data_IF_104887404573
#
_entry.id   IF_104887404573
#
_cell.length_a   1.000
_cell.length_b   1.000
_cell.length_c   1.000
_cell.angle_alpha   90.00
_cell.angle_beta   90.00
_cell.angle_gamma   90.00
#
_symmetry.space_group_name_H-M   'P 1'
#
loop_
_entity.id
_entity.type
_entity.pdbx_description
1 polymer ?
#
# COMPACT_ATOMS: atom_id res chain seq x y z
N UNK A 1 10.63 20.86 4.85
CA UNK A 1 9.81 20.14 3.67
C UNK A 1 9.12 21.48 3.15
N UNK A 2 8.69 21.90 1.94
CA UNK A 2 8.58 22.73 1.48
C UNK A 2 6.86 22.76 1.99
N UNK A 3 5.98 22.03 1.92
CA UNK A 3 4.76 21.51 2.43
C UNK A 3 4.31 21.83 4.10
N UNK A 4 5.18 21.31 5.07
CA UNK A 4 5.57 22.22 6.10
C UNK A 4 5.77 23.11 6.97
N UNK A 5 6.47 24.05 5.70
CA UNK A 5 6.46 25.21 5.83
C UNK A 5 5.64 26.23 4.95
N UNK A 6 4.85 25.86 4.82
CA UNK A 6 3.47 26.18 3.73
C UNK A 6 2.37 25.99 5.12
N UNK A 7 2.52 25.37 5.48
CA UNK A 7 1.45 24.67 6.65
C UNK A 7 1.22 26.00 8.00
N UNK A 8 2.40 26.11 8.26
CA UNK A 8 2.98 27.36 9.03
C UNK A 8 2.98 28.70 8.27
N UNK A 9 3.03 28.72 7.14
CA UNK A 9 3.00 30.33 6.64
C UNK A 9 1.25 30.36 6.63
N UNK A 10 0.88 29.65 6.28
CA UNK A 10 -0.76 29.95 6.16
C UNK A 10 -1.53 29.30 7.51
N UNK A 11 -0.79 29.24 8.73
CA UNK A 11 -1.18 28.83 10.04
C UNK A 11 -2.04 27.52 10.28
N UNK A 12 -1.93 26.72 9.32
CA UNK A 12 -2.66 25.50 9.62
C UNK A 12 -1.41 24.11 10.61
N UNK A 13 -2.44 24.39 11.59
CA UNK A 13 -2.25 23.22 12.63
C UNK A 13 -2.71 21.78 12.55
N UNK A 14 -1.90 21.21 11.57
CA UNK A 14 -2.05 20.11 11.04
C UNK A 14 -1.62 19.05 11.95
N UNK A 15 -2.40 17.95 12.46
CA UNK A 15 -1.84 16.72 13.06
C UNK A 15 -2.27 15.41 12.68
N UNK A 16 -1.30 14.55 12.69
CA UNK A 16 -2.17 13.57 11.96
C UNK A 16 -1.09 12.96 10.72
N UNK A 17 -1.67 12.01 9.94
CA UNK A 17 -0.84 11.06 8.74
C UNK A 17 -0.99 12.66 7.24
N UNK A 18 0.10 12.88 6.73
CA UNK A 18 0.03 13.15 5.45
C UNK A 18 0.80 12.35 4.32
N UNK A 19 0.42 11.85 3.68
CA UNK A 19 0.51 10.90 2.88
C UNK A 19 0.81 11.62 1.34
N UNK A 20 1.78 11.68 0.65
CA UNK A 20 2.36 12.59 -0.57
C UNK A 20 2.57 11.40 -1.60
N UNK A 21 1.90 11.41 -2.47
CA UNK A 21 2.17 10.48 -4.02
C UNK A 21 2.55 11.21 -4.70
N UNK A 22 3.52 10.63 -5.45
CA UNK A 22 4.88 11.43 -5.89
C UNK A 22 4.83 10.12 -7.42
N UNK A 23 5.08 11.06 -8.23
CA UNK A 23 5.54 10.65 -9.57
C UNK A 23 7.18 10.90 -9.69
N UNK A 24 7.75 10.09 -9.74
CA UNK A 24 9.70 10.28 -9.97
C UNK A 24 9.59 10.33 -11.70
N UNK A 25 9.81 11.58 -12.07
CA UNK A 25 9.95 11.76 -13.61
C UNK A 25 11.60 12.11 -13.67
N UNK A 26 11.81 12.02 -15.08
CA UNK A 26 13.27 12.54 -15.81
C UNK A 26 13.57 14.05 -14.75
N UNK A 27 12.37 14.79 -14.69
CA UNK A 27 13.24 16.16 -13.75
C UNK A 27 12.81 16.35 -12.24
N UNK A 28 13.05 15.00 -11.73
CA UNK A 28 12.50 15.21 -10.85
C UNK A 28 11.01 14.48 -10.02
N UNK A 29 10.76 14.27 -8.75
CA UNK A 29 9.78 14.28 -7.89
C UNK A 29 9.02 14.88 -8.55
N UNK A 30 7.61 14.84 -8.61
CA UNK A 30 6.59 15.85 -9.13
C UNK A 30 5.02 14.80 -7.90
N UNK A 31 4.97 15.79 -7.46
CA UNK A 31 3.51 15.70 -6.72
C UNK A 31 2.03 15.17 -7.52
N UNK A 32 1.57 14.07 -7.16
CA UNK A 32 0.29 13.83 -7.86
C UNK A 32 -1.00 14.21 -6.84
N UNK A 33 -0.59 14.01 -5.35
CA UNK A 33 -1.69 14.01 -4.72
C UNK A 33 -1.38 14.45 -3.49
N UNK A 34 -2.30 14.64 -2.41
CA UNK A 34 -1.94 15.19 -0.53
C UNK A 34 -3.18 14.15 -0.10
N UNK A 35 -2.86 13.16 0.92
CA UNK A 35 -3.93 12.63 1.45
C UNK A 35 -3.85 13.38 3.24
N UNK A 36 -4.72 13.62 3.82
CA UNK A 36 -4.83 13.61 4.98
C UNK A 36 -5.30 12.23 6.07
N UNK A 37 -4.51 11.13 5.98
CA UNK A 37 -4.92 9.81 6.32
C UNK A 37 -3.75 8.95 5.72
N UNK A 38 -3.61 7.84 6.18
CA UNK A 38 -2.61 6.89 5.17
C UNK A 38 -3.39 6.45 3.88
N UNK A 39 -2.38 6.08 3.11
CA UNK A 39 -2.77 5.54 1.98
C UNK A 39 -3.63 4.40 1.67
N UNK A 40 -3.96 4.11 0.68
CA UNK A 40 -4.54 2.65 0.26
C UNK A 40 -4.40 2.13 -0.97
N UNK A 41 -3.41 1.11 -1.05
CA UNK A 41 -2.86 -0.03 -0.34
C UNK A 41 -1.11 0.47 0.26
N UNK A 42 -1.45 1.52 0.79
CA UNK A 42 0.23 1.50 1.16
C UNK A 42 -0.09 1.57 3.17
N UNK A 43 -1.13 1.39 3.72
CA UNK A 43 -1.28 1.02 4.71
C UNK A 43 -0.74 0.12 5.01
N UNK A 44 -1.65 -1.04 4.28
CA UNK A 44 -1.35 -2.23 4.35
C UNK A 44 -0.19 -3.08 4.67
N UNK A 45 0.85 -2.69 3.62
CA UNK A 45 2.33 -2.86 3.81
C UNK A 45 3.16 -2.25 4.45
N UNK A 46 2.27 -0.77 5.00
CA UNK A 46 3.46 -0.12 6.26
C UNK A 46 3.01 -1.01 7.68
N UNK A 47 1.91 -0.95 8.04
CA UNK A 47 1.56 -1.88 9.34
C UNK A 47 2.24 -3.07 9.33
N UNK A 48 2.11 -4.03 8.13
CA UNK A 48 2.57 -5.32 8.45
C UNK A 48 4.27 -5.00 8.73
N UNK A 49 5.21 -4.18 8.29
CA UNK A 49 6.47 -4.38 8.41
C UNK A 49 6.57 -3.33 9.88
N UNK A 50 5.91 -2.75 10.81
CA UNK A 50 6.00 -1.96 12.18
C UNK A 50 5.79 -2.78 13.15
N UNK A 51 6.97 -2.51 13.94
CA UNK A 51 7.41 -3.22 15.44
C UNK A 51 6.14 -2.67 16.04
N UNK A 52 6.73 -1.74 16.00
CA UNK A 52 6.20 -0.66 17.32
C UNK A 52 4.59 -0.78 17.29
N UNK A 53 3.76 -0.51 18.14
CA UNK A 53 2.38 -0.43 18.04
C UNK A 53 1.56 0.68 17.47
N UNK A 54 0.65 0.52 16.84
CA UNK A 54 0.57 1.74 15.73
C UNK A 54 -0.34 2.44 16.47
N UNK A 55 -1.34 1.81 17.71
CA UNK A 55 -2.25 2.83 18.58
C UNK A 55 -1.03 3.66 19.78
N UNK A 56 0.46 3.29 19.80
CA UNK A 56 1.86 3.84 20.62
C UNK A 56 1.83 5.19 19.41
N UNK A 57 2.12 4.97 18.21
CA UNK A 57 2.57 5.77 17.64
C UNK A 57 1.36 6.99 17.49
N UNK A 58 0.00 6.50 17.33
CA UNK A 58 -1.41 7.62 16.95
C UNK A 58 -1.48 8.33 18.30
N UNK A 59 -0.72 7.94 19.57
CA UNK A 59 -1.20 8.79 20.83
C UNK A 59 -0.27 9.55 20.62
N UNK A 60 1.04 8.96 20.56
CA UNK A 60 2.17 10.13 21.01
C UNK A 60 2.52 11.54 19.87
N UNK A 61 1.85 10.75 18.37
CA UNK A 61 1.28 12.13 17.56
C UNK A 61 -0.15 12.80 18.02
N UNK A 62 -0.75 12.64 18.56
CA UNK A 62 -1.79 13.76 19.33
C UNK A 62 -1.29 14.11 20.60
N UNK A 63 -0.70 14.00 21.36
CA UNK A 63 0.35 14.09 22.45
C UNK A 63 1.23 15.18 22.09
N UNK A 64 1.63 15.57 20.67
CA UNK A 64 3.10 16.23 20.34
C UNK A 64 4.33 15.45 20.68
N UNK A 65 4.17 14.11 21.24
CA UNK A 65 5.51 14.02 21.45
C UNK A 65 6.23 12.72 20.96
N UNK A 66 5.90 12.81 19.25
CA UNK A 66 6.22 11.90 18.27
C UNK A 66 8.06 11.86 18.34
N UNK A 67 8.79 12.65 18.36
CA UNK A 67 9.92 12.96 18.69
C UNK A 67 10.49 12.19 19.50
N UNK A 68 9.82 11.88 20.84
CA UNK A 68 10.08 11.27 22.21
C UNK A 68 10.03 9.62 21.87
N UNK A 69 9.69 8.98 20.97
CA UNK A 69 9.87 7.76 20.77
C UNK A 69 10.42 6.89 19.46
N UNK A 70 11.10 5.82 19.45
CA UNK A 70 11.02 5.36 18.72
C UNK A 70 10.40 4.09 18.00
N UNK A 71 10.29 4.50 16.79
CA UNK A 71 9.11 3.78 16.00
C UNK A 71 10.03 2.50 15.03
N UNK A 72 9.82 1.47 15.84
CA UNK A 72 10.45 0.12 15.03
C UNK A 72 10.16 -0.44 13.87
N UNK A 73 11.27 -1.01 12.83
CA UNK A 73 10.38 -1.68 12.15
C UNK A 73 10.75 -2.88 12.03
N UNK A 74 10.27 -4.15 11.71
CA UNK A 74 10.58 -5.34 11.53
C UNK A 74 11.81 -5.35 10.22
N UNK A 75 12.40 -6.56 10.43
CA UNK A 75 13.88 -6.18 9.03
C UNK A 75 13.37 -7.44 8.05
N UNK A 76 12.62 -6.81 7.65
CA UNK A 76 11.65 -7.46 6.22
C UNK A 76 11.54 -7.14 5.43
N UNK A 77 11.27 -7.33 4.25
CA UNK A 77 10.36 -6.62 3.05
C UNK A 77 8.75 -6.80 2.81
N UNK A 78 8.39 -6.22 2.21
CA UNK A 78 6.51 -6.29 2.23
C UNK A 78 5.87 -5.98 1.04
N UNK A 79 5.28 -6.99 0.63
CA UNK A 79 4.79 -6.64 -0.72
C UNK A 79 3.23 -6.48 -0.73
N UNK A 80 2.35 -5.59 -1.43
CA UNK A 80 0.82 -5.16 -1.65
C UNK A 80 0.50 -5.56 -2.55
N UNK A 81 -0.27 -6.58 -3.12
CA UNK A 81 -0.81 -6.46 -4.59
C UNK A 81 -2.25 -6.31 -4.16
N UNK A 82 -3.73 -5.48 -4.96
CA UNK A 82 -4.58 -5.35 -4.90
C UNK A 82 -4.91 -5.89 -6.18
N UNK A 83 -5.85 -7.00 -5.58
CA UNK A 83 -7.21 -7.80 -6.76
C UNK A 83 -8.30 -6.67 -7.13
N UNK A 84 -8.63 -6.26 -7.83
CA UNK A 84 -9.35 -5.27 -8.67
C UNK A 84 -10.61 -6.23 -9.34
N UNK A 85 -11.91 -5.40 -9.32
CA UNK A 85 -13.24 -5.88 -10.19
C UNK A 85 -12.54 -5.56 -11.77
N UNK A 86 -13.11 -6.26 -12.75
CA UNK A 86 -12.69 -5.60 -14.52
C UNK A 86 -13.52 -4.34 -14.48
N UNK A 87 -12.56 -3.51 -14.89
CA UNK A 87 -13.24 -2.10 -15.83
C UNK A 87 -12.20 -1.43 -14.21
N UNK A 88 -11.91 -1.51 -13.67
CA UNK A 88 -11.73 -0.62 -12.47
C UNK A 88 -10.45 -0.15 -13.07
N UNK A 89 -10.24 1.20 -12.87
CA UNK A 89 -11.18 2.56 -12.09
C UNK A 89 -12.01 2.82 -13.03
N UNK A 90 -12.56 2.51 -13.95
CA UNK A 90 -13.95 2.77 -14.68
C UNK A 90 -14.72 2.23 -14.06
N UNK A 91 -16.59 1.79 -15.04
CA UNK A 91 -16.92 0.92 -14.70
C UNK A 91 -17.05 -0.24 -14.52
N UNK A 92 -17.71 -0.69 -13.45
CA UNK A 92 -17.34 -2.21 -13.29
C UNK A 92 -18.86 -2.76 -12.54
N UNK A 93 -18.45 -4.46 -12.07
CA UNK A 93 -20.01 -4.91 -11.52
C UNK A 93 -19.39 -5.78 -10.60
N UNK A 94 -20.11 -5.68 -9.49
CA UNK A 94 -20.18 -6.21 -8.28
C UNK A 94 -20.86 -7.66 -7.95
N UNK A 95 -21.01 -8.29 -7.00
CA UNK A 95 -21.73 -9.36 -6.31
C UNK A 95 -21.18 -10.55 -6.79
N UNK A 96 -19.92 -10.79 -7.20
CA UNK A 96 -19.09 -11.91 -7.60
C UNK A 96 -18.72 -12.82 -6.13
N UNK A 97 -18.87 -14.10 -6.10
CA UNK A 97 -18.30 -14.75 -5.33
C UNK A 97 -16.61 -14.86 -5.08
N UNK A 98 -16.24 -14.46 -3.94
CA UNK A 98 -15.04 -15.09 -4.17
C UNK A 98 -14.60 -16.23 -3.16
N UNK A 99 -13.95 -16.34 -3.61
CA UNK A 99 -13.56 -18.23 -3.80
C UNK A 99 -11.70 -18.29 -2.97
N UNK A 100 -11.18 -19.27 -2.60
CA UNK A 100 -9.67 -19.30 -2.29
C UNK A 100 -8.90 -18.49 -0.97
N UNK A 101 -10.36 -18.30 0.28
CA UNK A 101 -9.74 -17.25 0.89
C UNK A 101 -9.78 -17.65 2.00
N UNK A 102 -8.73 -19.11 2.11
CA UNK A 102 -8.51 -19.50 3.20
C UNK A 102 -6.66 -20.40 3.29
N UNK A 103 -6.32 -21.28 3.99
CA UNK A 103 -5.11 -21.53 4.39
C UNK A 103 -3.64 -20.93 3.88
N UNK A 104 -3.78 -19.47 4.04
CA UNK A 104 -2.07 -19.43 4.46
C UNK A 104 -1.29 -18.91 5.16
N UNK A 105 -0.08 -19.29 4.33
CA UNK A 105 0.62 -18.94 5.62
C UNK A 105 0.90 -17.86 5.94
N UNK A 106 1.83 -17.95 7.21
CA UNK A 106 2.37 -16.72 8.28
C UNK A 106 2.75 -15.38 7.61
N UNK A 107 3.26 -15.72 6.43
CA UNK A 107 3.65 -14.95 6.02
C UNK A 107 2.84 -13.58 4.93
N UNK A 108 1.51 -14.03 5.18
CA UNK A 108 0.37 -13.50 4.41
C UNK A 108 -0.71 -13.50 4.87
N UNK A 109 -1.07 -11.69 5.29
CA UNK A 109 -2.05 -11.22 5.47
C UNK A 109 -2.90 -10.90 4.13
N UNK A 110 -4.34 -11.16 3.87
CA UNK A 110 -5.41 -10.56 3.10
C UNK A 110 -6.49 -9.50 3.67
N UNK A 111 -5.84 -8.63 2.80
CA UNK A 111 -7.24 -7.30 4.04
C UNK A 111 -8.27 -6.94 2.77
N UNK A 112 -9.71 -7.35 3.08
CA UNK A 112 -10.76 -6.68 2.77
C UNK A 112 -11.35 -5.45 2.29
N UNK A 113 -11.13 -5.08 1.28
CA UNK A 113 -10.95 -4.01 0.94
C UNK A 113 -13.23 -3.47 0.26
N UNK A 114 -13.50 -3.38 -0.81
CA UNK A 114 -14.75 -3.61 -1.37
C UNK A 114 -15.24 -5.03 -1.39
N UNK A 115 -15.28 -5.53 -0.48
CA UNK A 115 -16.30 -6.85 -0.15
C UNK A 115 -17.65 -6.99 0.86
N UNK A 116 -18.46 -7.74 0.61
CA UNK A 116 -19.55 -7.60 1.49
C UNK A 116 -19.63 -9.23 1.69
N UNK A 117 -19.70 -9.84 2.88
CA UNK A 117 -20.34 -10.73 3.78
C UNK A 117 -21.35 -11.29 3.86
N UNK A 118 -21.94 -12.47 3.06
CA UNK A 118 -22.95 -13.03 2.95
C UNK A 118 -23.36 -14.53 3.86
N UNK A 119 -23.62 -14.41 4.66
CA UNK A 119 -23.69 -16.16 5.41
C UNK A 119 -21.82 -16.69 5.51
N UNK A 120 -21.60 -17.43 5.11
CA UNK A 120 -20.24 -17.84 5.09
C UNK A 120 -19.58 -17.38 3.71
N UNK A 121 -19.73 -17.09 2.85
CA UNK A 121 -19.26 -16.62 1.71
C UNK A 121 -19.21 -14.82 1.89
N UNK A 122 -18.15 -14.95 0.81
CA UNK A 122 -17.73 -13.48 0.82
C UNK A 122 -18.07 -13.24 -1.15
N UNK A 123 -17.88 -11.78 -1.21
CA UNK A 123 -18.82 -11.51 -2.68
C UNK A 123 -18.01 -9.92 -2.87
N UNK A 124 -17.48 -9.81 -4.09
CA UNK A 124 -17.16 -8.18 -4.70
C UNK A 124 -18.28 -7.41 -4.04
N UNK A 125 -18.21 -6.06 -3.89
CA UNK A 125 -18.87 -5.11 -3.67
C UNK A 125 -18.39 -3.67 -3.35
N UNK A 126 -17.12 -3.79 -4.28
CA UNK A 126 -16.35 -2.54 -5.21
C UNK A 126 -15.43 -2.61 -5.98
N UNK A 127 -14.40 -1.74 -6.35
CA UNK A 127 -13.39 -1.64 -7.37
C UNK A 127 -12.40 -2.50 -7.24
N UNK A 128 -11.87 -1.86 -5.98
CA UNK A 128 -10.55 -2.43 -5.48
C UNK A 128 -11.00 -3.43 -4.54
N UNK A 129 -10.73 -4.64 -4.26
CA UNK A 129 -11.52 -5.87 -3.52
C UNK A 129 -10.99 -6.33 -2.42
N UNK A 130 -9.79 -6.89 -2.75
CA UNK A 130 -8.42 -7.58 -1.84
C UNK A 130 -7.40 -6.71 -2.34
N UNK A 131 -6.63 -6.89 -0.87
CA UNK A 131 -5.48 -6.98 -0.73
C UNK A 131 -4.59 -7.74 0.39
N UNK A 132 -3.66 -8.49 -0.92
CA UNK A 132 -2.57 -9.68 -0.76
C UNK A 132 -1.70 -8.86 -0.14
N UNK A 133 -1.15 -9.10 1.27
CA UNK A 133 -0.38 -8.55 1.52
C UNK A 133 1.09 -9.87 2.17
N UNK A 134 2.02 -9.67 1.77
CA UNK A 134 3.15 -11.06 2.24
C UNK A 134 4.37 -10.39 2.36
N UNK A 135 4.78 -10.73 3.11
CA UNK A 135 6.27 -10.77 3.74
C UNK A 135 7.37 -11.60 3.45
N UNK A 136 8.74 -11.05 3.55
CA UNK A 136 9.51 -12.25 2.61
C UNK A 136 11.01 -11.30 2.86
N UNK A 137 12.44 -12.26 3.21
CA UNK A 137 13.22 -11.29 3.55
C UNK A 137 13.74 -10.20 2.57
N UNK A 138 13.14 -9.98 1.20
CA UNK A 138 13.73 -9.72 0.84
C UNK A 138 12.19 -9.29 -0.36
N UNK A 139 12.60 -8.08 -1.09
CA UNK A 139 11.20 -7.95 -2.03
C UNK A 139 10.69 -8.58 -2.92
N UNK A 140 11.73 -9.35 -3.62
CA UNK A 140 11.63 -10.11 -4.44
C UNK A 140 10.79 -11.73 -3.88
N UNK A 141 11.24 -12.11 -2.73
CA UNK A 141 10.82 -13.42 -2.09
C UNK A 141 9.04 -12.89 -1.34
N UNK A 142 9.18 -11.24 -0.98
CA UNK A 142 7.82 -10.89 -0.54
C UNK A 142 6.59 -11.01 -1.97
N UNK A 143 7.53 -10.40 -3.47
CA UNK A 143 6.61 -10.51 -3.99
C UNK A 143 6.07 -11.95 -4.84
N UNK A 144 7.02 -12.49 -4.73
CA UNK A 144 6.36 -14.20 -5.09
C UNK A 144 5.68 -15.04 -4.26
N UNK A 145 5.37 -14.51 -3.05
CA UNK A 145 4.69 -15.31 -2.00
C UNK A 145 3.46 -14.14 -2.47
N UNK A 146 3.59 -13.34 -2.52
CA UNK A 146 1.89 -12.12 -2.71
C UNK A 146 1.29 -12.94 -4.15
N UNK A 147 1.91 -13.24 -5.16
CA UNK A 147 1.35 -13.57 -6.53
C UNK A 147 1.19 -14.96 -6.54
N UNK A 148 1.71 -15.80 -5.90
CA UNK A 148 1.91 -17.13 -5.45
C UNK A 148 0.30 -17.30 -4.87
N UNK A 149 -0.16 -16.05 -4.16
CA UNK A 149 -1.33 -16.17 -2.77
C UNK A 149 -2.65 -15.27 -4.05
N UNK A 150 -2.23 -15.22 -4.61
CA UNK A 150 -3.44 -14.44 -5.54
C UNK A 150 -3.65 -15.75 -6.33
N UNK A 151 -2.92 -16.44 -6.96
CA UNK A 151 -3.19 -17.72 -7.93
C UNK A 151 -4.18 -18.60 -7.30
N UNK A 152 -4.46 -18.44 -5.93
CA UNK A 152 -5.35 -19.64 -5.38
C UNK A 152 -6.44 -18.44 -4.97
N UNK A 153 -6.68 -17.26 -5.24
CA UNK A 153 -8.21 -16.54 -5.26
C UNK A 153 -8.79 -15.97 -6.13
N UNK A 154 -9.50 -16.39 -6.32
CA UNK A 154 -10.98 -16.38 -7.58
C UNK A 154 -11.74 -15.28 -7.30
N UNK A 155 -11.96 -14.71 -8.19
CA UNK A 155 -14.08 -14.35 -8.25
C UNK A 155 -13.58 -13.34 -10.14
N UNK A 156 -15.31 -13.76 -10.52
CA UNK A 156 -15.44 -13.58 -11.77
C UNK A 156 -14.99 -12.10 -11.85
N UNK A 157 -13.57 -11.93 -13.23
CA UNK A 157 -13.54 -10.16 -13.75
C UNK A 157 -12.22 -10.23 -12.82
N UNK A 158 -11.49 -10.97 -11.78
CA UNK A 158 -10.14 -10.56 -11.16
C UNK A 158 -9.47 -10.23 -11.85
N UNK A 159 -8.83 -9.26 -11.57
CA UNK A 159 -7.70 -8.63 -12.40
C UNK A 159 -6.38 -8.07 -11.39
N UNK A 160 -5.38 -7.98 -11.22
CA UNK A 160 -4.44 -7.34 -10.89
C UNK A 160 -3.13 -6.31 -11.56
N UNK A 161 -2.47 -5.85 -11.04
CA UNK A 161 -1.26 -5.52 -12.16
C UNK A 161 0.09 -6.86 -11.70
N UNK A 162 1.06 -6.69 -12.73
CA UNK A 162 1.78 -7.92 -12.42
C UNK A 162 3.56 -7.45 -12.34
N UNK A 163 3.25 -5.94 -12.32
CA UNK A 163 4.54 -5.24 -12.02
C UNK A 163 5.10 -4.61 -11.01
N UNK A 164 3.79 -5.03 -9.71
CA UNK A 164 4.27 -4.49 -8.27
C UNK A 164 5.09 -4.77 -7.68
N UNK A 165 6.11 -4.39 -7.03
CA UNK A 165 7.38 -4.50 -6.28
C UNK A 165 8.68 -5.22 -7.51
N UNK A 166 8.48 -4.63 -8.58
CA UNK A 166 9.67 -4.87 -9.63
C UNK A 166 10.64 -4.03 -9.50
N UNK A 167 11.83 -4.39 -8.99
CA UNK A 167 12.94 -3.31 -8.31
C UNK A 167 14.07 -3.38 -9.78
N UNK A 168 13.77 -3.93 -10.86
CA UNK A 168 14.13 -4.01 -11.73
C UNK A 168 14.15 -2.29 -12.32
N UNK A 169 12.82 -2.56 -12.84
CA UNK A 169 12.23 -1.23 -13.69
C UNK A 169 12.66 0.05 -12.39
N UNK A 170 12.31 0.23 -11.24
CA UNK A 170 13.03 0.91 -10.22
C UNK A 170 14.66 1.31 -10.62
N UNK A 171 15.25 0.48 -10.81
CA UNK A 171 16.33 0.58 -10.49
C UNK A 171 16.97 1.13 -11.95
N UNK A 172 16.08 0.66 -12.91
CA UNK A 172 16.35 1.69 -14.23
C UNK A 172 16.00 2.71 -14.52
N UNK A 173 15.03 2.75 -13.70
CA UNK A 173 14.52 4.48 -13.51
C UNK A 173 15.45 5.28 -12.92
N UNK A 174 16.17 4.74 -11.62
CA UNK A 174 16.80 5.45 -10.54
C UNK A 174 18.55 6.27 -11.73
N UNK A 175 19.09 4.74 -12.23
CA UNK A 175 19.91 5.19 -12.97
C UNK A 175 20.19 6.20 -14.02
N UNK A 176 18.63 6.31 -15.00
CA UNK A 176 18.40 7.25 -15.80
C UNK A 176 18.30 8.38 -15.00
N UNK A 177 17.56 8.79 -13.91
CA UNK A 177 17.57 10.02 -13.04
C UNK A 177 18.74 10.70 -12.45
N UNK A 178 19.51 9.87 -12.05
CA UNK A 178 21.16 10.36 -11.97
C UNK A 178 22.25 10.57 -12.63
N UNK A 179 21.85 10.22 -14.11
CA UNK A 179 22.60 10.48 -15.42
C UNK A 179 22.34 11.90 -15.63
N UNK A 180 20.82 12.02 -15.55
CA UNK A 180 20.11 13.05 -16.29
C UNK A 180 20.29 14.25 -15.27
N UNK A 181 20.41 13.93 -13.97
CA UNK A 181 20.49 14.92 -12.93
C UNK A 181 21.73 15.83 -12.79
N UNK A 182 22.94 15.03 -13.27
CA UNK A 182 24.35 15.34 -13.23
C UNK A 182 25.03 16.20 -14.37
N UNK A 183 23.85 16.21 -15.59
CA UNK A 183 24.48 17.65 -16.40
C UNK A 183 23.30 19.26 -16.09
#
# INVERSE_FOLDING_TARGET
MPTIKGFKAENINFVGILFVGLMITEDGPKVIEYNCRFGDPETQALVARMDTDILEVIEACLDKRLDKIEIKWKNNAVCCVVAASRGYPNEFKTGFEISGLRNFGRDVQIFHAGTRKDKNAFYTDGGRVLNVVASGANIDEAREIAYKTLENISFMGMHHRNDIGDVEELKAFAVNYKKNSAK
#
